data_IF_319667270270
#
_entry.id   IF_319667270270
#
_cell.length_a   1.000
_cell.length_b   1.000
_cell.length_c   1.000
_cell.angle_alpha   90.00
_cell.angle_beta   90.00
_cell.angle_gamma   90.00
#
_symmetry.space_group_name_H-M   'P 1'
#
loop_
_entity.id
_entity.type
_entity.pdbx_description
1 polymer ?
#
# COMPACT_ATOMS: atom_id res chain seq x y z
N UNK A 1 8.98 -6.45 -17.78
CA UNK A 1 8.44 -5.73 -17.26
C UNK A 1 7.05 -5.87 -16.31
N UNK A 2 6.16 -6.58 -17.32
CA UNK A 2 4.74 -6.94 -16.93
C UNK A 2 4.67 -8.45 -15.31
N UNK A 3 5.96 -8.76 -15.56
CA UNK A 3 6.05 -9.58 -14.70
C UNK A 3 6.23 -9.55 -13.15
N UNK A 4 7.39 -8.12 -13.11
CA UNK A 4 7.29 -7.13 -11.99
C UNK A 4 6.19 -6.84 -11.31
N UNK A 5 5.84 -6.18 -12.36
CA UNK A 5 4.69 -5.29 -11.66
C UNK A 5 2.90 -6.14 -10.66
N UNK A 6 3.53 -7.04 -11.32
CA UNK A 6 2.34 -8.36 -10.90
C UNK A 6 2.26 -9.04 -9.21
N UNK A 7 4.27 -9.00 -9.00
CA UNK A 7 4.76 -9.47 -8.02
C UNK A 7 4.43 -8.09 -6.57
N UNK A 8 4.79 -7.17 -7.72
CA UNK A 8 4.66 -5.86 -6.82
C UNK A 8 3.81 -5.52 -6.21
N UNK A 9 2.50 -5.59 -6.92
CA UNK A 9 1.12 -4.94 -6.14
C UNK A 9 0.69 -6.19 -5.63
N UNK A 10 0.86 -7.58 -5.85
CA UNK A 10 0.15 -8.24 -4.49
C UNK A 10 1.00 -8.17 -3.25
N UNK A 11 2.62 -8.03 -3.21
CA UNK A 11 3.42 -8.27 -1.94
C UNK A 11 3.09 -6.81 -1.38
N UNK A 12 2.67 -5.90 -1.75
CA UNK A 12 2.18 -4.44 -1.12
C UNK A 12 0.69 -4.72 -0.66
N UNK A 13 -0.40 -5.61 -1.33
CA UNK A 13 -1.52 -5.81 -0.39
C UNK A 13 -1.45 -6.74 0.67
N UNK A 14 -0.71 -7.85 0.26
CA UNK A 14 -0.27 -8.91 1.37
C UNK A 14 -0.01 -8.37 2.70
N UNK A 15 1.31 -7.09 2.38
CA UNK A 15 1.92 -6.98 3.51
C UNK A 15 1.26 -5.79 4.67
N UNK A 16 0.18 -5.85 4.07
CA UNK A 16 -1.14 -4.32 4.30
C UNK A 16 -1.58 -5.48 4.65
N UNK A 17 -2.20 -6.89 4.64
CA UNK A 17 -3.79 -7.72 5.24
C UNK A 17 -2.86 -7.98 5.95
N UNK A 18 -1.16 -8.58 6.64
CA UNK A 18 -0.77 -9.45 7.47
C UNK A 18 -0.31 -8.09 8.95
N UNK A 19 -0.01 -6.95 8.40
CA UNK A 19 -0.08 -6.11 9.65
C UNK A 19 -1.75 -5.48 10.07
N UNK A 20 -2.72 -6.26 9.67
CA UNK A 20 -4.30 -5.90 10.04
C UNK A 20 -4.68 -4.82 9.62
N UNK A 21 -4.12 -4.49 8.29
CA UNK A 21 -4.35 -3.20 7.46
C UNK A 21 -5.76 -3.71 6.15
N UNK A 22 -7.01 -2.99 6.57
CA UNK A 22 -7.94 -3.21 5.62
C UNK A 22 -7.50 -2.54 4.05
N UNK A 23 -6.86 -3.48 2.87
CA UNK A 23 -6.77 -3.03 1.65
C UNK A 23 -7.88 -2.42 0.67
N UNK A 24 -8.11 -1.58 0.12
CA UNK A 24 -9.01 -1.27 -1.01
C UNK A 24 -8.32 -1.16 -2.24
N UNK A 25 -7.96 -1.91 -2.76
CA UNK A 25 -7.17 -1.79 -4.55
C UNK A 25 -7.92 -1.11 -5.63
N UNK A 26 -8.35 -0.59 -6.38
CA UNK A 26 -9.13 -0.08 -7.37
C UNK A 26 -8.28 -0.71 -8.64
N UNK A 27 -9.54 -1.49 -9.21
CA UNK A 27 -9.14 -1.83 -10.75
C UNK A 27 -10.42 -1.57 -11.31
N UNK A 28 -10.30 -1.97 -12.96
CA UNK A 28 -11.15 -1.58 -13.93
C UNK A 28 -10.56 -2.88 -14.81
N UNK A 29 -9.67 -3.34 -14.75
CA UNK A 29 -9.20 -4.41 -15.82
C UNK A 29 -8.96 -5.89 -14.83
N UNK A 30 -10.33 -6.49 -15.60
CA UNK A 30 -10.93 -7.79 -15.00
C UNK A 30 -9.60 -8.56 -14.43
N UNK A 31 -8.47 -8.76 -15.27
CA UNK A 31 -7.20 -9.39 -15.06
C UNK A 31 -6.74 -9.27 -13.32
N UNK A 32 -6.48 -7.49 -13.29
CA UNK A 32 -5.67 -6.97 -12.03
C UNK A 32 -6.87 -7.46 -10.95
N UNK A 33 -8.60 -7.12 -11.42
CA UNK A 33 -9.29 -7.62 -10.10
C UNK A 33 -9.38 -9.35 -9.76
N UNK A 34 -9.03 -10.19 -10.71
CA UNK A 34 -8.42 -11.17 -10.40
C UNK A 34 -7.62 -11.90 -9.36
N UNK A 35 -6.12 -10.67 -9.72
CA UNK A 35 -4.92 -10.84 -9.77
C UNK A 35 -5.24 -10.02 -7.72
N UNK A 36 -5.86 -9.17 -7.67
CA UNK A 36 -5.99 -8.19 -6.61
C UNK A 36 -6.44 -9.17 -5.02
N UNK A 37 -7.49 -10.38 -6.25
CA UNK A 37 -8.22 -11.06 -5.18
C UNK A 37 -7.29 -12.53 -4.98
N UNK A 38 -6.70 -13.15 -5.76
CA UNK A 38 -5.50 -14.43 -5.38
C UNK A 38 -4.77 -14.29 -4.53
N UNK A 39 -4.57 -13.08 -3.31
CA UNK A 39 -3.85 -12.87 -2.24
C UNK A 39 -3.50 -13.58 -1.84
N UNK A 40 -4.54 -13.92 -0.80
CA UNK A 40 -4.94 -15.00 0.08
C UNK A 40 -4.10 -16.48 -0.30
N UNK A 41 -3.84 -16.74 -1.77
CA UNK A 41 -2.81 -18.02 -1.98
C UNK A 41 -1.23 -17.95 -1.69
N UNK A 42 -0.81 -16.71 -1.48
CA UNK A 42 0.32 -17.10 -1.00
C UNK A 42 0.60 -16.38 0.35
N UNK A 43 1.62 -16.31 1.04
CA UNK A 43 2.25 -15.94 2.26
C UNK A 43 3.70 -14.80 2.34
N UNK A 44 4.28 -13.90 3.06
CA UNK A 44 5.51 -13.25 3.07
C UNK A 44 6.75 -13.89 4.30
N UNK A 45 7.76 -13.99 3.50
CA UNK A 45 8.19 -14.35 4.51
C UNK A 45 8.56 -13.37 5.54
N UNK A 46 8.86 -13.51 6.79
CA UNK A 46 9.72 -12.91 7.55
C UNK A 46 10.85 -11.78 7.59
N UNK A 47 11.68 -12.22 6.68
CA UNK A 47 12.50 -11.72 5.76
C UNK A 47 12.27 -10.53 5.15
N UNK A 48 11.09 -11.04 4.11
CA UNK A 48 10.67 -10.02 3.15
C UNK A 48 9.33 -9.22 4.09
N UNK A 49 8.99 -8.98 4.99
CA UNK A 49 8.02 -7.84 5.43
C UNK A 49 9.12 -6.94 5.92
N UNK A 50 10.08 -7.48 6.18
CA UNK A 50 11.16 -7.06 7.31
C UNK A 50 11.93 -5.89 6.14
N UNK A 51 12.15 -6.29 4.83
CA UNK A 51 12.57 -5.95 4.00
C UNK A 51 11.47 -5.08 3.57
N UNK A 52 10.54 -5.00 3.33
CA UNK A 52 9.70 -4.12 2.71
C UNK A 52 9.37 -3.04 3.61
N UNK A 53 9.57 -3.13 5.38
CA UNK A 53 9.34 -2.19 6.22
C UNK A 53 10.22 -1.16 6.00
N UNK A 54 11.43 -1.47 5.50
CA UNK A 54 12.66 -0.98 5.27
C UNK A 54 12.53 0.54 4.01
N UNK A 55 11.61 -0.04 3.00
CA UNK A 55 10.72 1.29 2.32
C UNK A 55 10.11 2.33 2.73
N UNK A 56 9.66 2.36 4.22
CA UNK A 56 8.73 3.70 4.48
C UNK A 56 9.87 4.90 4.62
N UNK A 57 9.48 5.52 4.30
CA UNK A 57 9.81 7.06 4.04
C UNK A 57 9.21 8.28 4.72
N UNK A 58 8.00 8.09 5.47
CA UNK A 58 7.08 9.03 6.29
C UNK A 58 6.34 10.02 4.52
N UNK A 59 6.37 9.40 3.63
CA UNK A 59 5.90 9.93 2.48
C UNK A 59 4.60 9.52 2.06
N UNK A 60 3.80 10.93 1.75
CA UNK A 60 2.35 10.85 1.29
C UNK A 60 1.95 10.54 0.09
N UNK A 61 1.46 9.71 -0.53
CA UNK A 61 1.10 9.80 -2.00
C UNK A 61 0.14 11.17 -2.02
N UNK A 62 -1.06 11.08 -1.14
CA UNK A 62 -1.70 12.27 -1.39
C UNK A 62 -1.93 13.05 -0.18
N UNK A 63 -1.12 14.08 -0.02
CA UNK A 63 -0.65 15.30 1.05
C UNK A 63 -1.56 16.53 1.08
N UNK A 64 -2.37 16.65 0.21
CA UNK A 64 -3.51 17.28 0.07
C UNK A 64 -2.96 18.67 0.27
N UNK A 65 -2.14 19.24 -0.15
CA UNK A 65 -1.24 20.43 0.34
C UNK A 65 -2.24 21.66 -0.10
N UNK A 66 -3.11 21.51 -0.97
CA UNK A 66 -4.02 22.77 -1.27
C UNK A 66 -4.98 23.02 -0.22
N UNK A 67 -5.20 22.37 1.05
CA UNK A 67 -5.79 22.36 2.08
C UNK A 67 -4.71 22.76 3.04
N UNK A 68 -3.53 23.30 3.14
CA UNK A 68 -2.95 24.03 3.76
C UNK A 68 -3.25 25.11 4.68
N UNK A 69 -3.44 25.68 5.54
CA UNK A 69 -4.10 26.76 6.42
C UNK A 69 -5.79 26.59 7.15
N UNK A 70 -5.89 25.33 7.06
CA UNK A 70 -7.00 25.10 7.07
C UNK A 70 -7.14 24.17 8.92
N UNK A 71 -8.07 24.76 9.81
CA UNK A 71 -8.03 24.42 10.99
C UNK A 71 -8.19 22.98 11.66
N UNK A 72 -8.74 21.99 10.60
CA UNK A 72 -8.85 20.75 10.45
C UNK A 72 -8.14 20.35 8.94
N UNK A 73 -6.94 20.66 8.75
CA UNK A 73 -6.29 19.50 7.80
C UNK A 73 -5.72 18.82 8.32
N UNK A 74 -5.74 17.30 8.00
CA UNK A 74 -4.58 16.67 8.87
C UNK A 74 -3.88 16.43 9.04
N UNK A 75 -2.16 16.92 8.21
CA UNK A 75 -1.21 16.97 7.86
C UNK A 75 -0.39 17.77 8.06
N UNK A 76 -0.91 19.37 8.88
CA UNK A 76 -0.58 20.71 9.39
C UNK A 76 0.98 20.23 10.13
N UNK A 77 1.01 19.42 11.04
CA UNK A 77 1.80 19.05 11.78
C UNK A 77 1.89 17.80 11.47
N UNK A 78 3.51 17.47 11.43
CA UNK A 78 3.89 16.48 11.83
C UNK A 78 3.90 15.43 12.82
N UNK A 79 2.88 15.44 13.48
CA UNK A 79 2.40 14.81 14.66
C UNK A 79 2.47 12.85 14.73
N UNK A 80 2.49 12.38 13.12
CA UNK A 80 2.63 11.11 13.06
C UNK A 80 3.61 9.96 12.33
#
# INVERSE_FOLDING_TARGET
MEIYTRLISGSSLMNQIDRGVVTIPKSVTKSRLQQNIDIFNFSLSKEDIAYLDGFDCNGRFCPMKDGLGNPHHPFENDEF
#
